data_IF_108608804978
#
_entry.id   IF_108608804978
#
_cell.length_a   1.000
_cell.length_b   1.000
_cell.length_c   1.000
_cell.angle_alpha   90.00
_cell.angle_beta   90.00
_cell.angle_gamma   90.00
#
_symmetry.space_group_name_H-M   'P 1'
#
loop_
_entity.id
_entity.type
_entity.pdbx_description
1 polymer ?
#
# COMPACT_ATOMS: atom_id res chain seq x y z
N UNK A 1 7.20 -30.84 12.29
CA UNK A 1 5.89 -30.35 13.23
C UNK A 1 4.90 -30.37 12.23
N UNK A 2 3.78 -30.75 12.74
CA UNK A 2 1.97 -30.91 12.22
C UNK A 2 1.58 -29.44 12.65
N UNK A 3 1.68 -28.52 12.12
CA UNK A 3 0.89 -27.15 12.60
C UNK A 3 -0.42 -27.35 11.81
N UNK A 4 -1.31 -26.74 13.08
CA UNK A 4 -2.98 -26.64 12.95
C UNK A 4 -2.96 -25.41 12.63
N UNK A 5 -3.87 -25.33 11.19
CA UNK A 5 -3.77 -24.00 10.49
C UNK A 5 -5.13 -22.94 11.87
N UNK A 6 -4.31 -22.15 12.14
CA UNK A 6 -5.46 -20.96 13.01
C UNK A 6 -5.86 -20.27 12.11
N UNK A 7 -7.07 -20.12 11.55
CA UNK A 7 -7.35 -18.92 10.62
C UNK A 7 -7.96 -17.77 11.97
N UNK A 8 -7.74 -16.86 11.80
CA UNK A 8 -8.08 -15.60 11.82
C UNK A 8 -8.42 -14.75 11.03
N UNK A 9 -9.73 -14.42 11.16
CA UNK A 9 -10.45 -13.82 9.99
C UNK A 9 -10.72 -12.06 10.99
N UNK A 10 -9.88 -11.51 10.00
CA UNK A 10 -9.56 -10.62 10.17
C UNK A 10 -10.62 -9.84 9.51
N UNK A 11 -11.81 -9.06 9.86
CA UNK A 11 -12.88 -8.57 9.48
C UNK A 11 -12.60 -6.91 9.20
N UNK A 12 -11.60 -6.77 8.04
CA UNK A 12 -11.29 -5.57 7.55
C UNK A 12 -12.51 -4.97 6.85
N UNK A 13 -13.45 -5.54 6.41
CA UNK A 13 -14.30 -5.84 5.53
C UNK A 13 -15.11 -6.67 5.64
N UNK A 14 -16.30 -6.94 4.67
CA UNK A 14 -17.52 -8.11 4.56
C UNK A 14 -16.29 -9.55 3.74
N UNK A 15 -15.72 -9.01 3.10
CA UNK A 15 -14.71 -10.33 2.78
C UNK A 15 -13.56 -10.49 3.30
N UNK A 16 -13.33 -10.12 4.38
CA UNK A 16 -12.24 -10.61 5.17
C UNK A 16 -11.12 -10.97 4.82
N UNK A 17 -9.77 -11.53 5.34
CA UNK A 17 -8.64 -12.43 4.37
C UNK A 17 -8.36 -13.30 5.75
N UNK A 18 -7.84 -14.38 5.24
CA UNK A 18 -7.58 -15.65 5.97
C UNK A 18 -6.15 -15.67 6.21
N UNK A 19 -5.31 -15.25 7.02
CA UNK A 19 -3.68 -15.45 7.12
C UNK A 19 -3.51 -17.02 7.66
N UNK A 20 -2.91 -17.99 6.84
CA UNK A 20 -2.30 -19.02 7.40
C UNK A 20 -1.00 -18.83 8.02
N UNK A 21 -1.20 -19.10 9.56
CA UNK A 21 -0.11 -19.13 10.17
C UNK A 21 1.14 -19.73 10.21
N UNK A 22 1.20 -20.86 9.44
CA UNK A 22 1.85 -22.10 9.66
C UNK A 22 3.07 -21.50 8.33
N UNK A 23 2.37 -21.00 7.36
CA UNK A 23 3.00 -20.21 6.31
C UNK A 23 3.77 -19.17 6.41
N UNK A 24 3.29 -18.06 7.21
CA UNK A 24 3.93 -16.93 7.86
C UNK A 24 4.82 -17.81 8.56
N UNK A 25 4.27 -18.33 9.65
CA UNK A 25 5.88 -19.03 10.27
C UNK A 25 7.26 -18.91 9.61
N UNK A 26 6.76 -19.70 8.54
CA UNK A 26 8.16 -20.28 7.45
C UNK A 26 8.52 -19.45 6.85
N UNK A 27 7.46 -18.09 6.40
CA UNK A 27 8.67 -16.99 5.15
C UNK A 27 9.23 -16.73 6.46
N UNK A 28 8.65 -15.89 7.85
CA UNK A 28 9.70 -15.70 8.77
C UNK A 28 11.19 -16.14 9.22
N UNK A 29 11.09 -17.57 9.45
CA UNK A 29 12.29 -18.23 9.46
C UNK A 29 13.09 -17.82 8.73
N UNK A 30 13.20 -17.05 7.49
CA UNK A 30 14.04 -16.96 6.42
C UNK A 30 14.98 -15.59 7.42
N UNK A 31 14.48 -14.74 8.31
CA UNK A 31 15.24 -13.90 8.78
C UNK A 31 16.35 -14.25 9.48
N UNK A 32 17.17 -13.39 8.99
CA UNK A 32 18.69 -13.34 10.20
C UNK A 32 18.28 -12.82 11.39
N UNK A 33 18.61 -13.38 12.56
CA UNK A 33 18.46 -13.39 14.01
C UNK A 33 19.86 -12.16 14.14
N UNK A 34 19.72 -10.92 14.38
CA UNK A 34 20.87 -10.63 15.04
C UNK A 34 21.14 -10.40 16.24
N UNK A 35 20.20 -11.30 17.33
CA UNK A 35 20.57 -11.80 18.39
C UNK A 35 21.57 -12.71 19.25
N UNK A 36 22.26 -12.76 19.89
CA UNK A 36 23.21 -13.49 20.41
C UNK A 36 22.62 -14.89 20.60
N UNK A 37 22.58 -15.94 20.43
CA UNK A 37 21.96 -17.27 21.13
C UNK A 37 22.37 -17.52 22.92
N UNK A 38 22.80 -16.82 23.26
CA UNK A 38 23.24 -16.66 25.00
C UNK A 38 21.47 -15.75 25.53
N UNK A 39 20.79 -16.43 26.12
CA UNK A 39 19.28 -15.58 26.58
C UNK A 39 18.47 -15.41 26.29
N UNK A 40 18.31 -16.37 25.27
CA UNK A 40 16.90 -15.81 23.87
C UNK A 40 15.81 -17.09 24.63
N UNK A 41 14.83 -16.53 25.61
CA UNK A 41 13.71 -16.84 26.50
C UNK A 41 12.73 -16.98 25.17
N UNK A 42 12.75 -16.16 24.17
CA UNK A 42 11.51 -16.20 22.88
C UNK A 42 12.16 -16.69 21.37
N UNK A 43 11.67 -17.12 20.74
CA UNK A 43 12.30 -17.07 19.30
C UNK A 43 11.99 -15.89 18.57
N UNK A 44 13.17 -15.29 17.83
CA UNK A 44 12.73 -14.33 16.40
C UNK A 44 11.25 -14.46 16.13
N UNK A 45 11.11 -15.47 15.31
CA UNK A 45 10.00 -15.59 14.64
C UNK A 45 8.53 -15.85 15.54
N UNK A 46 8.22 -16.51 16.65
CA UNK A 46 7.35 -16.34 17.53
C UNK A 46 6.90 -15.09 17.61
N UNK A 47 8.02 -13.98 18.33
CA UNK A 47 7.53 -12.60 18.40
C UNK A 47 7.11 -11.73 17.05
N UNK A 48 7.29 -12.10 16.05
CA UNK A 48 7.28 -11.56 14.61
C UNK A 48 5.92 -11.84 14.36
N UNK A 49 5.84 -13.05 14.66
CA UNK A 49 4.03 -13.58 14.12
C UNK A 49 3.24 -13.05 15.31
N UNK A 50 3.33 -12.79 16.38
CA UNK A 50 2.58 -11.94 17.60
C UNK A 50 2.43 -10.94 17.21
N UNK A 51 3.80 -10.13 16.86
CA UNK A 51 3.56 -8.34 16.47
C UNK A 51 2.53 -8.53 14.92
N UNK A 52 2.85 -9.42 14.51
CA UNK A 52 1.40 -9.17 12.75
C UNK A 52 0.37 -9.64 13.21
N UNK A 53 0.04 -10.82 13.81
CA UNK A 53 -1.82 -10.98 14.49
C UNK A 53 -1.92 -9.43 14.88
N UNK A 54 -1.39 -8.97 16.37
CA UNK A 54 -1.56 -8.16 17.15
C UNK A 54 -1.73 -6.70 16.15
N UNK A 55 -1.03 -6.27 15.09
CA UNK A 55 -1.42 -5.58 14.30
C UNK A 55 -2.48 -5.59 13.44
N UNK A 56 -2.64 -6.81 12.59
CA UNK A 56 -4.09 -7.30 11.60
C UNK A 56 -4.91 -7.18 12.56
N UNK A 57 -5.12 -7.06 13.81
CA UNK A 57 -6.16 -7.41 14.92
C UNK A 57 -6.58 -6.04 15.39
N UNK A 58 -5.92 -4.57 14.74
CA UNK A 58 -5.72 -3.46 15.19
C UNK A 58 -5.37 -2.68 16.31
N UNK A 59 -3.82 -3.60 16.62
CA UNK A 59 -3.10 -3.29 17.63
C UNK A 59 -2.02 -2.29 16.95
N UNK A 60 -1.93 -0.99 17.36
CA UNK A 60 -0.99 0.29 16.65
C UNK A 60 0.25 0.09 17.90
N UNK A 61 0.70 -0.27 19.44
CA UNK A 61 1.39 0.41 19.94
C UNK A 61 1.73 -1.24 20.13
N UNK A 62 3.36 -1.13 20.51
CA UNK A 62 3.94 -2.08 21.27
C UNK A 62 3.55 -2.62 22.66
N UNK A 63 2.78 -1.36 23.52
CA UNK A 63 2.19 -1.97 24.99
C UNK A 63 0.73 -2.68 24.53
N UNK A 64 -0.13 -2.34 23.59
CA UNK A 64 -0.97 -3.11 23.43
C UNK A 64 -0.88 -3.91 22.56
N UNK A 65 -0.04 -4.79 21.76
CA UNK A 65 0.79 -5.80 21.34
C UNK A 65 0.93 -6.96 22.39
N UNK A 66 1.67 -6.33 23.49
CA UNK A 66 2.05 -6.98 24.52
C UNK A 66 0.47 -7.31 25.52
N UNK A 67 -0.42 -6.86 25.38
CA UNK A 67 -1.81 -6.99 26.24
C UNK A 67 -2.46 -7.75 25.46
N UNK A 68 -2.86 -7.11 23.65
CA UNK A 68 -3.19 -8.42 23.19
C UNK A 68 -2.76 -9.69 23.26
N UNK A 69 -1.48 -10.52 23.16
CA UNK A 69 -0.64 -11.60 23.30
C UNK A 69 -0.99 -11.92 24.51
N UNK A 70 -0.60 -11.52 25.78
CA UNK A 70 -1.24 -12.03 27.06
C UNK A 70 -2.88 -12.62 27.14
N UNK A 71 -3.35 -12.06 26.42
CA UNK A 71 -4.95 -12.17 26.67
C UNK A 71 -5.18 -13.84 25.72
N UNK A 72 -4.84 -13.82 24.72
CA UNK A 72 -4.37 -15.19 24.18
C UNK A 72 -3.43 -15.75 23.67
N UNK A 73 -2.48 -15.24 25.00
CA UNK A 73 -1.26 -17.24 24.62
C UNK A 73 -1.41 -18.64 24.64
N UNK A 74 -2.33 -19.25 25.15
CA UNK A 74 -2.78 -20.20 25.20
C UNK A 74 -3.46 -20.48 23.69
N UNK A 75 -3.84 -19.96 23.05
CA UNK A 75 -4.78 -19.60 21.70
C UNK A 75 -3.79 -19.68 20.58
N UNK A 76 -2.55 -18.71 20.80
CA UNK A 76 -1.68 -18.56 20.16
C UNK A 76 -0.78 -20.03 20.39
N UNK A 77 -0.52 -20.13 21.54
CA UNK A 77 0.32 -21.29 21.82
C UNK A 77 0.10 -22.51 21.22
N UNK A 78 -1.10 -22.88 21.15
CA UNK A 78 -1.85 -24.21 20.34
C UNK A 78 -1.64 -24.17 18.86
N UNK A 79 -2.22 -22.69 18.43
CA UNK A 79 -1.98 -22.41 17.14
C UNK A 79 -0.84 -22.60 16.43
N UNK A 80 0.07 -21.99 17.08
CA UNK A 80 2.20 -22.48 16.85
C UNK A 80 2.63 -23.97 17.01
N UNK A 81 1.46 -24.58 17.61
CA UNK A 81 2.30 -26.03 18.29
C UNK A 81 3.25 -26.08 19.55
N UNK A 82 3.36 -24.59 20.11
CA UNK A 82 4.23 -24.21 21.15
C UNK A 82 4.04 -25.28 22.54
N UNK A 83 5.21 -25.60 23.41
CA UNK A 83 4.98 -26.48 24.96
C UNK A 83 4.76 -25.48 25.83
N UNK A 84 4.73 -24.10 25.47
CA UNK A 84 4.47 -22.97 26.57
C UNK A 84 3.84 -22.01 25.72
N UNK A 85 2.98 -21.50 26.71
CA UNK A 85 2.33 -20.12 26.08
C UNK A 85 2.92 -18.76 26.68
N UNK A 86 3.61 -18.59 25.53
CA UNK A 86 5.07 -17.19 25.88
C UNK A 86 4.00 -16.01 25.92
N UNK A 87 4.42 -15.24 26.84
CA UNK A 87 3.63 -13.62 26.79
C UNK A 87 4.93 -13.05 27.01
N UNK A 88 5.46 -12.23 25.32
CA UNK A 88 6.43 -11.13 26.12
C UNK A 88 5.98 -10.03 26.77
N UNK A 89 7.08 -9.54 27.03
CA UNK A 89 6.73 -8.07 28.22
C UNK A 89 6.85 -7.15 27.08
N UNK A 90 6.26 -5.46 26.87
CA UNK A 90 6.72 -4.83 26.14
C UNK A 90 7.86 -4.44 25.46
N UNK A 91 8.65 -4.20 26.48
CA UNK A 91 10.23 -3.83 26.52
C UNK A 91 10.63 -5.02 25.83
N UNK A 92 10.27 -6.46 25.42
CA UNK A 92 10.85 -7.51 25.23
C UNK A 92 10.66 -7.12 23.17
N UNK A 93 9.83 -6.52 22.70
CA UNK A 93 8.95 -6.65 21.63
C UNK A 93 9.92 -5.26 20.98
N UNK A 94 9.96 -4.30 21.68
CA UNK A 94 10.62 -3.06 21.36
C UNK A 94 12.25 -3.22 21.34
N UNK A 95 13.09 -4.03 22.54
CA UNK A 95 14.47 -4.35 21.54
C UNK A 95 14.24 -5.32 20.36
N UNK A 96 13.25 -6.42 20.14
CA UNK A 96 13.52 -7.28 19.28
C UNK A 96 13.16 -6.26 17.84
N UNK A 97 12.45 -5.57 17.61
CA UNK A 97 11.98 -4.59 16.60
C UNK A 97 12.81 -3.75 16.21
N UNK A 98 13.42 -2.93 17.22
CA UNK A 98 14.56 -2.18 17.11
C UNK A 98 16.17 -2.91 17.04
N UNK A 99 16.48 -3.77 17.29
CA UNK A 99 17.90 -4.27 17.34
C UNK A 99 17.70 -6.05 16.73
N UNK A 100 17.09 -6.81 16.55
CA UNK A 100 17.04 -8.01 16.54
C UNK A 100 17.09 -7.61 14.77
N UNK A 101 16.56 -7.25 13.84
CA UNK A 101 16.01 -7.57 12.76
C UNK A 101 16.67 -6.55 11.68
N UNK A 102 16.82 -6.80 10.79
CA UNK A 102 17.13 -5.68 9.56
C UNK A 102 15.57 -5.36 8.85
N UNK A 103 15.45 -3.65 9.01
CA UNK A 103 14.67 -3.58 8.66
C UNK A 103 13.76 -3.92 6.95
N UNK A 104 15.26 -3.85 5.94
CA UNK A 104 15.05 -4.01 4.31
C UNK A 104 14.53 -5.45 4.34
N UNK A 105 15.21 -6.41 4.90
CA UNK A 105 15.11 -8.04 5.30
C UNK A 105 14.00 -8.04 5.68
N UNK A 106 13.12 -7.77 6.58
CA UNK A 106 12.61 -7.68 7.23
C UNK A 106 10.71 -7.34 6.41
N UNK A 107 11.21 -6.22 5.67
CA UNK A 107 9.92 -5.64 4.64
C UNK A 107 9.75 -6.59 3.64
N UNK A 108 11.35 -7.11 3.17
CA UNK A 108 11.01 -8.02 1.82
C UNK A 108 10.47 -9.41 2.26
N UNK A 109 10.44 -9.94 2.94
CA UNK A 109 10.07 -11.14 3.25
C UNK A 109 8.61 -11.09 3.47
N UNK A 110 8.27 -9.97 4.04
CA UNK A 110 6.70 -9.67 4.40
C UNK A 110 5.75 -9.42 3.41
N UNK A 111 6.17 -8.60 2.46
CA UNK A 111 5.97 -8.42 0.97
C UNK A 111 5.83 -9.57 0.02
N UNK A 112 7.05 -10.22 0.31
CA UNK A 112 6.77 -11.55 -0.67
C UNK A 112 6.05 -12.42 -0.08
N UNK A 113 5.87 -12.86 1.22
CA UNK A 113 4.44 -13.42 1.58
C UNK A 113 3.09 -12.90 1.24
N UNK A 114 2.97 -11.50 1.40
CA UNK A 114 1.86 -11.19 1.17
C UNK A 114 1.64 -10.98 -0.45
N UNK A 115 2.17 -10.92 -1.28
CA UNK A 115 2.56 -11.00 -2.93
C UNK A 115 1.93 -12.33 -3.26
N UNK A 116 2.15 -13.38 -2.39
CA UNK A 116 1.85 -14.41 -2.93
C UNK A 116 0.32 -15.37 -2.49
N UNK A 117 -0.08 -14.34 -1.63
CA UNK A 117 -1.35 -14.96 -1.14
C UNK A 117 -2.66 -14.89 -2.22
N UNK A 118 -3.10 -15.75 -2.26
CA UNK A 118 -4.22 -15.85 -3.68
C UNK A 118 -4.85 -14.51 -3.44
N UNK A 119 -5.17 -13.80 -2.95
CA UNK A 119 -6.17 -12.52 -2.91
C UNK A 119 -5.14 -11.07 -3.30
N UNK A 120 -3.76 -11.24 -2.93
CA UNK A 120 -3.15 -10.48 -3.75
C UNK A 120 -3.22 -10.33 -5.34
N UNK A 121 -3.25 -11.32 -6.05
CA UNK A 121 -3.77 -11.38 -7.52
C UNK A 121 -5.10 -10.63 -7.73
N UNK A 122 -6.27 -10.35 -6.93
CA UNK A 122 -7.17 -9.81 -7.52
C UNK A 122 -7.74 -8.53 -7.70
N UNK A 123 -7.00 -7.68 -7.28
CA UNK A 123 -6.96 -6.57 -7.41
C UNK A 123 -6.36 -5.89 -8.42
N UNK A 124 -7.04 -5.63 -9.11
CA UNK A 124 -6.70 -4.97 -11.12
C UNK A 124 -5.65 -3.11 -10.53
N UNK A 125 -6.20 -2.85 -9.39
CA UNK A 125 -5.53 -1.44 -9.33
C UNK A 125 -4.47 -1.69 -8.26
N UNK A 126 -3.09 -0.72 -8.58
CA UNK A 126 -2.04 -0.62 -7.76
C UNK A 126 -2.24 1.00 -7.14
N UNK A 127 -2.54 1.67 -6.16
CA UNK A 127 -2.47 2.93 -5.93
C UNK A 127 -0.86 3.15 -5.22
N UNK A 128 -0.21 4.53 -5.61
CA UNK A 128 1.00 5.07 -4.95
C UNK A 128 0.62 6.19 -4.55
N UNK A 129 1.15 6.28 -2.81
CA UNK A 129 0.55 7.43 -1.93
C UNK A 129 2.05 7.68 -1.12
N UNK A 130 2.71 8.79 -0.75
CA UNK A 130 3.62 9.10 -0.37
C UNK A 130 3.20 9.63 0.88
N UNK A 131 3.72 8.90 2.57
CA UNK A 131 3.35 9.51 3.52
C UNK A 131 4.68 9.95 4.27
N UNK A 132 4.27 10.96 5.33
CA UNK A 132 5.21 11.39 6.06
C UNK A 132 4.50 10.86 7.36
N UNK A 133 5.73 10.09 8.27
CA UNK A 133 5.52 9.54 9.29
C UNK A 133 5.97 10.40 10.10
N UNK A 134 4.80 11.01 10.93
CA UNK A 134 5.32 12.13 11.83
C UNK A 134 5.61 11.94 13.00
N UNK A 135 5.48 10.74 13.37
CA UNK A 135 5.78 10.44 14.80
C UNK A 135 7.62 9.92 14.80
N UNK A 136 8.15 10.43 13.80
CA UNK A 136 9.84 9.73 13.47
C UNK A 136 10.09 11.82 13.00
N UNK A 137 9.14 12.57 13.05
CA UNK A 137 10.04 13.84 13.41
C UNK A 137 10.78 14.20 14.51
N UNK A 138 12.29 14.29 14.61
CA UNK A 138 13.08 14.73 16.28
C UNK A 138 12.11 16.32 16.53
N UNK A 139 12.26 16.59 17.87
CA UNK A 139 11.76 17.49 18.64
C UNK A 139 12.60 18.70 17.55
N UNK A 140 11.87 19.46 17.09
CA UNK A 140 12.33 21.09 16.39
C UNK A 140 13.05 20.66 14.84
N UNK A 141 12.75 19.61 14.52
CA UNK A 141 12.54 19.38 13.22
C UNK A 141 11.26 19.19 12.26
N UNK A 142 11.21 19.69 11.27
CA UNK A 142 10.12 19.87 9.80
C UNK A 142 9.59 18.40 9.34
N UNK A 143 11.03 17.74 8.94
CA UNK A 143 11.06 16.65 8.28
C UNK A 143 11.13 14.93 8.99
N UNK A 144 10.03 14.30 8.78
CA UNK A 144 9.98 13.18 9.51
C UNK A 144 10.65 11.48 8.07
N UNK A 145 10.33 10.48 8.77
CA UNK A 145 10.40 9.64 7.76
C UNK A 145 9.51 9.70 6.37
N UNK A 146 9.77 9.94 5.61
CA UNK A 146 8.87 10.07 4.24
C UNK A 146 8.74 8.51 3.77
N UNK A 147 7.84 7.94 3.10
CA UNK A 147 7.56 6.74 2.72
C UNK A 147 7.02 6.69 1.18
N UNK A 148 6.95 6.18 0.57
CA UNK A 148 6.67 6.18 -0.67
C UNK A 148 5.60 4.27 -0.31
N UNK A 149 3.95 4.44 -0.68
CA UNK A 149 3.10 3.01 -0.58
C UNK A 149 2.99 2.85 -1.56
N UNK A 150 3.18 1.01 -2.09
CA UNK A 150 2.01 0.94 -3.37
C UNK A 150 1.26 0.33 -2.68
N UNK A 151 -0.19 0.36 -2.66
CA UNK A 151 -1.02 -0.40 -1.89
C UNK A 151 -2.21 -0.80 -3.02
N UNK A 152 -3.21 -1.75 -2.65
CA UNK A 152 -4.71 -2.14 -3.58
C UNK A 152 -5.24 -1.22 -2.87
N UNK A 153 -6.52 -1.32 -3.41
CA UNK A 153 -8.04 -0.10 -3.21
C UNK A 153 -8.49 -1.34 -1.81
N UNK A 154 -7.77 -2.53 -1.67
CA UNK A 154 -8.75 -2.98 -0.46
C UNK A 154 -7.95 -2.96 0.34
N UNK A 155 -7.03 -2.10 0.82
CA UNK A 155 -6.17 -1.89 1.74
C UNK A 155 -4.97 -2.81 1.89
N UNK A 156 -4.89 -3.34 1.45
CA UNK A 156 -3.27 -4.02 0.88
C UNK A 156 -2.15 -2.86 0.76
N UNK A 157 -1.35 -3.08 1.42
CA UNK A 157 -0.28 -2.62 1.42
C UNK A 157 0.86 -3.50 0.59
N UNK A 158 1.22 -3.43 -1.00
CA UNK A 158 2.35 -4.87 -1.38
C UNK A 158 3.93 -4.32 -1.24
N UNK A 159 3.78 -3.10 -0.77
CA UNK A 159 5.53 -2.45 -0.99
C UNK A 159 5.28 -0.87 -0.06
N UNK A 160 6.24 -1.00 0.91
CA UNK A 160 6.81 0.78 1.22
C UNK A 160 8.28 0.90 0.75
N UNK A 161 8.56 1.62 0.23
CA UNK A 161 9.88 2.38 0.25
C UNK A 161 10.29 3.59 0.91
N UNK A 162 11.61 3.67 1.21
CA UNK A 162 11.78 4.76 2.45
C UNK A 162 12.31 5.93 1.31
N UNK A 163 11.81 7.10 1.18
CA UNK A 163 11.82 8.06 0.40
C UNK A 163 13.88 8.79 0.88
N UNK A 164 14.32 8.56 0.07
CA UNK A 164 16.09 9.36 1.26
C UNK A 164 15.32 10.98 1.24
N UNK A 165 16.11 11.79 2.36
CA UNK A 165 16.04 12.88 2.45
C UNK A 165 16.27 14.26 1.47
N UNK A 166 17.27 13.26 0.31
CA UNK A 166 17.65 14.22 -0.24
C UNK A 166 16.80 14.02 -1.79
N UNK A 167 15.78 12.91 -1.69
CA UNK A 167 14.76 12.50 -2.68
C UNK A 167 14.07 12.99 -2.97
N UNK A 168 12.42 12.84 -3.76
CA UNK A 168 11.98 13.34 -3.89
C UNK A 168 10.47 11.89 -4.19
N UNK A 169 9.43 11.68 -4.27
CA UNK A 169 8.72 10.74 -4.37
C UNK A 169 8.87 9.88 -6.17
N UNK A 170 8.76 11.24 -6.69
CA UNK A 170 9.60 10.98 -8.46
C UNK A 170 10.14 10.01 -8.35
N UNK A 171 11.93 10.39 -7.83
CA UNK A 171 12.89 9.37 -7.82
C UNK A 171 12.19 7.75 -6.98
N UNK A 172 11.77 7.90 -6.12
CA UNK A 172 11.38 6.58 -5.28
C UNK A 172 10.25 5.66 -5.87
N UNK A 173 9.18 6.39 -6.49
CA UNK A 173 8.30 5.44 -7.86
C UNK A 173 8.87 4.74 -8.49
N UNK A 174 10.17 4.65 -9.45
CA UNK A 174 10.56 3.29 -10.08
C UNK A 174 11.05 2.78 -9.76
N UNK A 175 11.92 3.17 -8.21
CA UNK A 175 12.42 1.46 -7.59
C UNK A 175 10.94 0.83 -7.26
N UNK A 176 10.08 1.42 -6.04
CA UNK A 176 8.98 0.76 -5.60
C UNK A 176 8.34 -0.04 -7.07
N UNK A 177 7.60 0.50 -8.18
CA UNK A 177 7.21 0.01 -9.19
C UNK A 177 8.07 -1.04 -9.63
N UNK A 178 9.60 -0.97 -10.04
CA UNK A 178 10.24 -2.39 -10.57
C UNK A 178 10.41 -3.77 -9.40
N UNK A 179 9.44 -3.89 -8.23
CA UNK A 179 9.78 -4.88 -7.59
C UNK A 179 8.63 -5.13 -7.62
N UNK A 180 7.25 -4.79 -8.56
CA UNK A 180 6.06 -5.12 -8.60
C UNK A 180 5.76 -5.99 -9.76
N UNK A 181 4.69 -6.88 -9.81
CA UNK A 181 4.10 -6.88 -11.10
C UNK A 181 3.10 -6.42 -11.35
N UNK A 182 3.60 -5.50 -12.40
CA UNK A 182 2.24 -4.62 -13.40
C UNK A 182 1.64 -5.36 -14.06
N UNK A 183 1.28 -6.37 -14.21
CA UNK A 183 1.00 -7.54 -15.52
C UNK A 183 -0.62 -6.56 -15.49
N UNK A 184 -1.35 -6.53 -16.20
CA UNK A 184 -2.86 -6.35 -16.39
C UNK A 184 -3.42 -5.04 -15.19
N UNK A 185 -2.27 -4.42 -15.24
CA UNK A 185 -3.02 -3.80 -13.91
C UNK A 185 -3.22 -2.35 -13.70
N UNK A 186 -4.07 -1.66 -12.92
CA UNK A 186 -3.86 -0.13 -13.32
C UNK A 186 -3.28 0.45 -12.08
N UNK A 187 -2.25 1.26 -12.89
CA UNK A 187 -1.57 1.96 -11.59
C UNK A 187 -1.91 3.62 -11.07
N UNK A 188 -2.03 3.25 -10.12
CA UNK A 188 -3.09 5.52 -10.08
C UNK A 188 -2.05 6.20 -9.25
N UNK A 189 -2.04 7.35 -9.12
CA UNK A 189 -0.84 8.22 -8.17
C UNK A 189 -1.66 9.73 -8.05
N UNK A 190 -1.22 10.62 -7.18
CA UNK A 190 -1.31 11.43 -7.51
C UNK A 190 -0.94 12.40 -8.25
N UNK A 191 -0.91 13.54 -8.22
CA UNK A 191 -0.62 14.76 -9.31
C UNK A 191 0.84 15.03 -9.50
N UNK A 192 1.76 15.31 -8.28
CA UNK A 192 3.24 15.12 -8.37
C UNK A 192 3.56 13.88 -9.01
N UNK A 193 3.35 12.43 -9.21
CA UNK A 193 3.94 11.53 -9.86
C UNK A 193 3.24 11.19 -11.33
N UNK A 194 2.43 12.23 -11.75
CA UNK A 194 2.01 12.56 -13.11
C UNK A 194 3.12 12.78 -13.87
N UNK A 195 4.58 12.08 -14.45
CA UNK A 195 5.49 12.13 -14.96
C UNK A 195 5.22 10.72 -16.41
N UNK A 196 6.14 11.71 -17.39
CA UNK A 196 6.08 11.12 -18.26
C UNK A 196 7.32 9.93 -18.48
N UNK A 197 8.19 10.27 -17.93
CA UNK A 197 9.43 8.62 -17.45
C UNK A 197 8.73 7.41 -16.87
N UNK A 198 7.75 8.16 -15.51
CA UNK A 198 7.15 7.32 -14.72
C UNK A 198 5.91 6.43 -15.49
N UNK A 199 5.35 7.29 -16.93
CA UNK A 199 4.31 6.56 -17.63
C UNK A 199 4.79 5.73 -18.42
N UNK A 200 5.58 5.70 -19.22
CA UNK A 200 6.77 4.83 -19.99
C UNK A 200 7.47 3.91 -19.49
N UNK A 201 7.54 3.85 -18.02
CA UNK A 201 8.26 3.18 -17.02
C UNK A 201 7.05 1.50 -16.91
N UNK A 202 6.12 2.58 -16.05
CA UNK A 202 4.81 1.41 -16.05
C UNK A 202 4.69 0.74 -17.27
N UNK A 203 4.65 1.08 -18.62
CA UNK A 203 4.52 0.23 -19.59
C UNK A 203 4.88 -0.56 -19.87
N UNK A 204 6.35 -0.45 -20.08
CA UNK A 204 7.91 -1.03 -20.23
C UNK A 204 7.97 -2.61 -18.76
N UNK A 205 7.53 -2.08 -17.87
CA UNK A 205 7.80 -3.39 -16.90
C UNK A 205 6.36 -4.00 -16.87
N UNK A 206 5.39 -3.11 -16.81
CA UNK A 206 4.04 -4.06 -16.84
C UNK A 206 3.55 -4.64 -18.14
N UNK A 207 4.12 -4.16 -19.30
CA UNK A 207 3.53 -4.66 -20.88
C UNK A 207 2.34 -4.07 -20.93
N UNK A 208 0.89 -4.99 -20.76
CA UNK A 208 -0.27 -3.94 -21.07
C UNK A 208 -0.66 -2.88 -19.90
N UNK A 209 0.34 -3.01 -18.85
CA UNK A 209 -0.49 -1.90 -17.56
C UNK A 209 -0.81 -0.72 -17.90
N UNK A 210 -2.03 0.25 -17.25
CA UNK A 210 -2.56 0.82 -17.53
C UNK A 210 -1.99 1.83 -16.41
N UNK A 211 -2.45 3.25 -16.75
CA UNK A 211 -1.77 4.47 -15.87
C UNK A 211 -3.26 5.13 -15.48
N UNK A 212 -3.57 5.82 -14.36
CA UNK A 212 -4.57 6.59 -14.21
C UNK A 212 -4.06 7.73 -13.29
N UNK A 213 -3.77 8.98 -13.87
CA UNK A 213 -2.93 10.37 -12.84
C UNK A 213 -4.28 11.81 -12.98
N UNK A 214 -3.96 12.11 -11.89
CA UNK A 214 -4.44 13.34 -11.34
C UNK A 214 -3.79 14.40 -12.05
N UNK A 215 -4.37 15.09 -12.37
CA UNK A 215 -3.61 16.65 -13.41
C UNK A 215 -4.27 17.78 -11.79
N UNK A 216 -2.81 18.52 -12.06
CA UNK A 216 -3.44 19.76 -11.39
C UNK A 216 -2.46 20.97 -11.87
N UNK A 217 -1.79 21.71 -11.34
CA UNK A 217 -1.19 23.01 -11.41
C UNK A 217 0.75 22.77 -12.18
N UNK A 218 0.77 21.41 -11.70
CA UNK A 218 2.27 20.71 -11.80
C UNK A 218 1.92 20.67 -13.44
N UNK A 219 0.81 20.64 -14.02
CA UNK A 219 1.26 19.97 -15.36
C UNK A 219 -0.01 21.14 -16.30
N UNK A 220 0.47 22.45 -16.11
CA UNK A 220 -0.54 23.57 -16.41
C UNK A 220 -0.71 23.27 -18.03
N UNK A 221 0.03 23.11 -19.10
CA UNK A 221 -0.65 23.00 -20.29
C UNK A 221 -0.90 21.84 -20.89
N UNK A 222 -1.06 20.42 -20.01
CA UNK A 222 -1.70 19.00 -20.61
C UNK A 222 -3.11 19.78 -19.95
N UNK A 223 -3.47 20.47 -18.18
CA UNK A 223 -4.61 20.48 -18.07
C UNK A 223 -5.43 21.87 -18.60
N UNK A 224 -4.56 22.75 -19.16
CA UNK A 224 -5.38 23.63 -20.13
C UNK A 224 -5.96 22.96 -21.47
N UNK A 225 -4.83 21.56 -21.82
CA UNK A 225 -5.45 21.39 -23.23
C UNK A 225 -6.88 20.29 -23.15
N UNK A 226 -7.33 19.47 -21.56
CA UNK A 226 -7.96 19.13 -21.20
C UNK A 226 -9.35 19.95 -21.18
N UNK A 227 -9.33 21.25 -20.05
CA UNK A 227 -10.18 21.51 -19.97
C UNK A 227 -10.58 22.50 -21.37
N UNK A 228 -10.31 22.79 -21.99
CA UNK A 228 -10.64 23.72 -23.23
C UNK A 228 -11.10 22.79 -23.94
N UNK A 229 -11.08 21.55 -23.96
CA UNK A 229 -11.96 19.88 -24.47
C UNK A 229 -13.17 19.95 -24.13
N UNK A 230 -13.30 20.26 -22.74
CA UNK A 230 -14.69 19.99 -22.33
C UNK A 230 -15.54 21.45 -21.70
N UNK A 231 -14.92 22.63 -22.57
CA UNK A 231 -15.68 23.76 -22.66
C UNK A 231 -16.77 23.21 -24.16
N UNK A 232 -17.61 24.17 -23.95
CA UNK A 232 -19.11 24.43 -24.72
C UNK A 232 -18.35 25.05 -26.36
N UNK A 233 -18.78 24.14 -27.31
CA UNK A 233 -18.11 24.37 -28.80
C UNK A 233 -18.68 26.26 -28.95
N UNK A 234 -17.87 27.39 -28.81
CA UNK A 234 -18.93 28.27 -29.76
C UNK A 234 -18.38 27.84 -30.85
N UNK A 235 -19.84 27.85 -31.10
CA UNK A 235 -20.40 27.98 -32.75
C UNK A 235 -19.82 28.91 -33.60
N UNK A 236 -18.62 28.53 -34.21
CA UNK A 236 -18.40 29.51 -34.95
C UNK A 236 -19.58 29.07 -36.41
N UNK A 237 -20.01 30.16 -37.17
CA UNK A 237 -21.01 29.51 -37.94
C UNK A 237 -20.38 29.17 -39.54
N UNK A 238 -20.59 28.15 -39.76
CA UNK A 238 -19.98 27.39 -40.94
C UNK A 238 -18.63 26.50 -40.83
N UNK A 239 -18.76 25.96 -39.19
CA UNK A 239 -17.67 25.17 -38.95
C UNK A 239 -18.74 24.09 -37.62
N UNK A 240 -19.29 23.39 -38.14
CA UNK A 240 -19.53 21.94 -37.20
C UNK A 240 -18.60 21.34 -36.72
N UNK A 241 -17.96 21.26 -35.61
CA UNK A 241 -16.22 20.65 -34.92
C UNK A 241 -18.04 19.01 -35.19
N UNK A 242 -16.85 17.99 -35.31
CA UNK A 242 -17.93 16.74 -35.49
C UNK A 242 -18.27 16.33 -34.25
N UNK A 243 -18.98 15.37 -33.78
CA UNK A 243 -19.53 14.99 -32.48
C UNK A 243 -18.76 14.51 -31.48
N UNK A 244 -18.30 15.22 -30.65
CA UNK A 244 -17.51 14.75 -29.41
C UNK A 244 -18.65 13.66 -28.78
N UNK A 245 -17.62 12.92 -28.89
CA UNK A 245 -17.98 11.66 -27.58
C UNK A 245 -17.56 12.08 -26.19
N UNK A 246 -18.42 12.17 -25.71
CA UNK A 246 -18.38 12.45 -24.08
C UNK A 246 -19.75 11.26 -23.37
N UNK A 247 -19.41 11.39 -22.29
CA UNK A 247 -19.90 10.00 -21.74
C UNK A 247 -20.09 10.75 -20.24
N UNK A 248 -20.96 11.33 -20.00
CA UNK A 248 -21.47 12.17 -18.24
C UNK A 248 -21.97 11.24 -17.40
N UNK A 249 -21.47 10.54 -16.03
CA UNK A 249 -22.30 10.47 -15.30
C UNK A 249 -22.49 11.20 -14.06
N UNK A 250 -23.46 11.19 -13.06
CA UNK A 250 -23.51 11.89 -11.78
C UNK A 250 -24.42 11.09 -11.18
N UNK A 251 -23.74 11.59 -9.76
CA UNK A 251 -24.13 10.96 -8.36
C UNK A 251 -24.90 12.11 -7.51
N UNK A 252 -25.74 11.78 -6.87
CA UNK A 252 -26.36 12.57 -5.58
C UNK A 252 -26.02 11.88 -3.72
N UNK A 253 -25.48 12.51 -3.13
CA UNK A 253 -25.43 12.35 -2.28
C UNK A 253 -26.23 13.08 -1.24
N UNK A 254 -27.69 12.49 -0.15
CA UNK A 254 -27.51 13.46 0.96
C UNK A 254 -27.55 12.82 2.14
N UNK A 255 -26.62 13.73 3.48
CA UNK A 255 -26.70 13.20 4.58
C UNK A 255 -27.32 14.44 5.22
N UNK A 256 -27.44 14.29 6.43
CA UNK A 256 -28.29 15.53 7.43
C UNK A 256 -27.19 16.98 6.94
N UNK A 257 -27.98 17.93 6.88
CA UNK A 257 -27.23 18.98 6.43
C UNK A 257 -26.36 19.19 5.57
N UNK A 258 -26.01 17.90 4.56
CA UNK A 258 -25.01 18.55 3.23
C UNK A 258 -25.51 17.74 2.07
N UNK A 259 -25.79 18.29 1.04
CA UNK A 259 -26.80 17.59 -0.01
C UNK A 259 -24.93 18.15 -1.21
N UNK A 260 -24.78 16.39 -1.73
CA UNK A 260 -23.38 16.54 -2.96
C UNK A 260 -23.92 15.80 -3.79
N UNK A 261 -23.00 16.69 -4.93
CA UNK A 261 -24.05 16.23 -6.26
C UNK A 261 -22.20 16.18 -7.25
N UNK A 262 -21.96 14.94 -7.61
CA UNK A 262 -20.83 14.88 -8.50
C UNK A 262 -21.01 14.32 -9.70
N UNK A 263 -20.64 14.93 -10.56
CA UNK A 263 -20.55 15.12 -11.86
C UNK A 263 -19.04 14.58 -12.87
N UNK A 264 -19.03 13.21 -13.23
CA UNK A 264 -18.09 12.82 -13.90
C UNK A 264 -18.27 13.09 -15.07
N UNK A 265 -17.55 13.48 -16.19
CA UNK A 265 -17.51 13.36 -17.80
C UNK A 265 -16.26 13.27 -18.43
N UNK A 266 -16.22 11.87 -19.51
CA UNK A 266 -15.03 11.32 -19.99
C UNK A 266 -15.07 10.70 -21.60
N UNK A 267 -14.23 11.42 -21.71
CA UNK A 267 -13.98 11.83 -23.24
C UNK A 267 -12.47 10.97 -23.93
N UNK A 268 -12.33 10.30 -25.05
CA UNK A 268 -11.20 9.64 -25.51
C UNK A 268 -10.82 10.87 -26.64
N UNK A 269 -11.09 11.61 -27.01
CA UNK A 269 -10.76 12.64 -28.35
C UNK A 269 -9.31 13.30 -28.01
N UNK A 270 -8.27 13.29 -26.91
CA UNK A 270 -6.89 14.24 -26.45
C UNK A 270 -5.80 12.75 -26.58
N UNK A 271 -6.36 11.66 -26.92
CA UNK A 271 -5.88 10.57 -26.84
C UNK A 271 -4.44 10.62 -28.20
N UNK A 272 -5.05 11.89 -29.36
CA UNK A 272 -4.18 11.43 -30.38
C UNK A 272 -2.90 12.57 -29.99
N UNK A 273 -3.63 13.54 -29.34
CA UNK A 273 -2.96 14.87 -28.96
C UNK A 273 -1.85 15.29 -28.13
N UNK A 274 -2.07 14.67 -26.98
CA UNK A 274 -1.47 14.14 -25.85
C UNK A 274 0.00 13.22 -26.33
N UNK A 275 1.37 14.13 -26.42
CA UNK A 275 2.50 13.09 -26.59
C UNK A 275 2.77 12.64 -25.15
N UNK A 276 2.15 11.53 -24.84
CA UNK A 276 1.98 11.35 -23.73
C UNK A 276 1.51 9.95 -24.06
N UNK A 277 2.82 8.63 -23.79
CA UNK A 277 2.59 7.39 -24.62
C UNK A 277 1.66 7.31 -23.10
#
# INVERSE_FOLDING_TARGET
MKYTPLSFEVNLRPEGFVVDIGSLYSALMQLHNKRDARGLRYTLVTVLVYVILAKLSGENFVRGIADWVKLRKEQLAEGLGLAKAPAPHAITYTRILGHAIDPDEFQRVVRDYFAHLPQAGISLAINLDGKTVRETIPAGATLGLHQLAAYMPEGWVLLQGVVESKENEIVAAPRVLKSLDLRGKVVTADALLAQRDLSIQIVEVGGDAKRVWTLKDNQPDTRQAIETLFQPDECVPGFSGGPHEFRTARTTDTAPGRREQRTITVSRELKEYLDWP
#
